data_IF_473358796529
#
_entry.id   IF_473358796529
#
_cell.length_a   1.000
_cell.length_b   1.000
_cell.length_c   1.000
_cell.angle_alpha   90.00
_cell.angle_beta   90.00
_cell.angle_gamma   90.00
#
_symmetry.space_group_name_H-M   'P 1'
#
loop_
_entity.id
_entity.type
_entity.pdbx_description
1 polymer ?
#
# COMPACT_ATOMS: atom_id res chain seq x y z
N UNK A 1 44.44 39.17 52.87
CA UNK A 1 44.56 39.30 51.71
C UNK A 1 43.82 37.92 50.66
N UNK A 2 42.76 37.72 50.21
CA UNK A 2 41.56 36.80 49.55
C UNK A 2 42.10 37.14 47.89
N UNK A 3 42.78 36.13 47.47
CA UNK A 3 43.17 36.14 45.80
C UNK A 3 41.34 35.75 45.34
N UNK A 4 41.43 36.73 44.81
CA UNK A 4 39.95 36.04 43.70
C UNK A 4 40.55 35.82 42.30
N UNK A 5 40.27 34.39 42.16
CA UNK A 5 40.86 34.00 40.61
C UNK A 5 39.08 34.60 40.19
N UNK A 6 39.80 35.14 38.83
CA UNK A 6 38.99 35.49 37.72
C UNK A 6 39.34 34.15 37.05
N UNK A 7 38.15 33.30 36.88
CA UNK A 7 37.57 32.39 35.85
C UNK A 7 36.97 32.79 34.64
N UNK A 8 38.54 32.65 33.69
CA UNK A 8 38.51 33.22 32.23
C UNK A 8 37.02 32.53 31.54
N UNK A 9 36.20 33.11 31.17
CA UNK A 9 34.74 32.73 30.56
C UNK A 9 35.50 32.48 28.93
N UNK A 10 35.40 31.15 28.61
CA UNK A 10 35.53 31.06 27.83
C UNK A 10 34.45 30.89 26.97
N UNK A 11 34.57 32.02 25.59
CA UNK A 11 33.39 32.32 24.64
C UNK A 11 33.19 31.11 23.97
N UNK A 12 32.48 30.38 24.53
CA UNK A 12 31.00 29.31 23.93
C UNK A 12 31.14 30.34 22.36
N UNK A 13 31.19 30.24 21.08
CA UNK A 13 30.61 30.45 20.31
C UNK A 13 28.94 30.47 20.31
N UNK A 14 28.03 31.40 20.70
CA UNK A 14 26.50 31.02 20.51
C UNK A 14 26.51 30.65 19.14
N UNK A 15 26.15 29.13 19.46
CA UNK A 15 25.25 28.14 17.81
C UNK A 15 24.14 29.17 18.50
N UNK A 16 24.10 28.78 16.64
CA UNK A 16 23.13 30.46 16.43
C UNK A 16 21.53 29.99 16.58
N UNK A 17 20.46 29.80 17.43
CA UNK A 17 19.45 29.29 17.48
C UNK A 17 18.82 29.48 15.53
N UNK A 18 18.95 28.68 15.10
CA UNK A 18 18.70 28.21 13.87
C UNK A 18 17.51 27.13 13.70
N UNK A 19 16.42 27.51 12.95
CA UNK A 19 15.16 26.88 12.79
C UNK A 19 15.25 26.94 11.29
N UNK A 20 15.36 25.96 10.11
CA UNK A 20 15.06 25.11 8.93
C UNK A 20 14.25 24.84 8.61
N UNK A 21 13.79 25.51 7.94
CA UNK A 21 12.18 25.04 7.02
C UNK A 21 12.51 24.42 5.95
N UNK A 22 12.79 23.67 5.43
CA UNK A 22 12.30 22.77 3.92
C UNK A 22 10.92 22.55 3.76
N UNK A 23 10.34 23.55 2.62
CA UNK A 23 9.08 23.36 1.38
C UNK A 23 9.25 23.55 0.17
N UNK A 24 8.34 22.86 -0.10
CA UNK A 24 8.14 23.52 -2.02
C UNK A 24 8.08 24.96 -1.96
N UNK A 25 8.92 25.50 -3.16
CA UNK A 25 9.43 26.40 -3.85
C UNK A 25 7.87 27.17 -3.79
N UNK A 26 7.61 28.41 -3.57
CA UNK A 26 6.42 29.12 -3.50
C UNK A 26 5.37 29.12 -2.39
N UNK A 27 6.25 28.23 -1.30
CA UNK A 27 5.37 28.30 -0.14
C UNK A 27 5.52 29.71 1.02
N UNK A 28 4.53 29.94 1.34
CA UNK A 28 4.99 31.14 2.57
C UNK A 28 4.84 30.40 4.24
N UNK A 29 5.86 30.83 4.66
CA UNK A 29 6.56 30.12 5.55
C UNK A 29 6.64 30.92 7.05
N UNK A 30 5.60 30.57 8.19
CA UNK A 30 5.81 31.30 9.17
C UNK A 30 6.19 30.81 10.79
N UNK A 31 6.84 31.35 11.63
CA UNK A 31 7.14 30.99 12.58
C UNK A 31 6.77 31.98 13.99
N UNK A 32 5.60 31.27 14.59
CA UNK A 32 5.01 32.13 15.64
C UNK A 32 4.88 31.26 17.09
N UNK A 33 5.00 32.52 18.01
CA UNK A 33 5.19 32.15 19.40
C UNK A 33 5.02 33.43 20.06
N UNK A 34 4.01 32.96 21.15
CA UNK A 34 3.13 33.91 22.58
C UNK A 34 2.64 35.16 21.53
N UNK A 35 1.99 34.73 20.36
CA UNK A 35 1.81 36.08 19.40
C UNK A 35 2.27 37.01 18.71
N UNK A 36 3.79 36.53 18.81
CA UNK A 36 5.01 37.20 17.90
C UNK A 36 5.18 36.21 16.58
N UNK A 37 5.04 37.37 15.23
CA UNK A 37 5.26 36.17 13.88
C UNK A 37 6.78 36.72 13.40
N UNK A 38 7.55 35.32 12.99
CA UNK A 38 8.63 35.83 12.31
C UNK A 38 8.56 35.06 11.19
N UNK A 39 9.08 36.07 10.26
CA UNK A 39 9.14 35.40 8.43
C UNK A 39 10.39 35.33 8.32
N UNK A 40 11.06 34.30 7.19
CA UNK A 40 12.00 34.87 6.70
C UNK A 40 12.04 34.51 5.17
N UNK A 41 13.16 34.80 4.59
CA UNK A 41 13.05 35.22 2.81
C UNK A 41 13.16 32.77 2.33
N UNK A 42 12.65 33.12 1.57
CA UNK A 42 12.95 32.06 0.70
C UNK A 42 14.09 31.72 -0.23
N UNK A 43 14.91 30.38 -0.11
CA UNK A 43 16.09 30.31 -1.37
C UNK A 43 15.91 28.82 -1.42
N UNK A 44 15.28 28.51 -2.74
CA UNK A 44 15.33 27.38 -3.16
C UNK A 44 14.51 26.49 -2.61
N UNK A 45 13.59 26.63 -1.75
CA UNK A 45 12.84 25.79 -1.24
C UNK A 45 13.26 25.82 0.36
N UNK A 46 13.85 26.75 0.84
CA UNK A 46 14.47 26.40 2.10
C UNK A 46 14.04 28.05 2.87
N UNK A 47 13.78 27.98 4.17
CA UNK A 47 13.71 29.34 4.91
C UNK A 47 14.37 28.94 6.03
N UNK A 48 15.07 29.91 6.69
CA UNK A 48 16.06 29.61 7.34
C UNK A 48 15.49 30.94 8.83
N UNK A 49 14.81 30.58 10.12
CA UNK A 49 15.06 31.64 10.96
C UNK A 49 15.99 31.29 11.93
N UNK A 50 16.43 32.78 12.35
CA UNK A 50 17.85 32.95 12.97
C UNK A 50 17.17 33.72 14.26
N UNK A 51 18.03 33.27 15.41
CA UNK A 51 18.03 33.92 16.75
C UNK A 51 16.47 33.71 17.50
N UNK A 52 15.67 33.01 17.06
CA UNK A 52 14.93 32.04 17.92
C UNK A 52 14.89 31.91 19.24
N UNK A 53 14.10 32.44 20.39
CA UNK A 53 14.03 31.89 21.47
C UNK A 53 14.03 30.44 22.08
N UNK A 54 14.16 30.04 22.84
CA UNK A 54 14.17 28.52 23.25
C UNK A 54 12.44 28.75 23.50
N UNK A 55 11.78 27.34 23.55
CA UNK A 55 10.43 27.51 23.81
C UNK A 55 9.87 26.78 22.84
N UNK A 56 8.34 26.48 22.82
CA UNK A 56 7.32 25.97 22.01
C UNK A 56 6.56 27.49 20.62
N UNK A 57 7.38 26.48 19.00
CA UNK A 57 7.04 27.53 18.27
C UNK A 57 5.50 26.64 17.58
N UNK A 58 5.13 27.58 16.95
CA UNK A 58 3.78 27.10 15.74
C UNK A 58 4.54 27.37 14.72
N UNK A 59 4.65 26.55 13.70
CA UNK A 59 5.42 27.02 12.15
C UNK A 59 4.73 26.30 11.00
N UNK A 60 3.99 27.40 10.36
CA UNK A 60 2.81 27.37 9.60
C UNK A 60 4.09 27.53 7.94
N UNK A 61 3.21 26.31 7.17
CA UNK A 61 3.64 26.33 5.81
C UNK A 61 2.48 26.49 4.75
N UNK A 62 2.44 27.22 3.97
CA UNK A 62 1.18 27.39 3.08
C UNK A 62 1.48 27.18 1.61
N UNK A 63 1.04 26.61 0.48
CA UNK A 63 1.12 26.98 -0.55
C UNK A 63 -0.48 27.20 -1.23
N UNK A 64 -0.44 27.98 -1.79
CA UNK A 64 -2.25 27.66 -2.38
C UNK A 64 -3.02 27.72 -1.70
N UNK A 65 -4.09 26.66 -1.30
CA UNK A 65 -5.11 26.40 -0.94
C UNK A 65 -4.30 25.53 0.39
N UNK A 66 -3.37 24.59 0.54
CA UNK A 66 -2.86 23.68 0.92
C UNK A 66 -2.05 24.29 2.16
N UNK A 67 -2.34 24.15 3.64
CA UNK A 67 -1.17 24.63 4.82
C UNK A 67 -0.91 23.50 5.89
N UNK A 68 -0.16 23.40 6.26
CA UNK A 68 0.84 22.41 7.40
C UNK A 68 1.15 23.49 8.66
N UNK A 69 0.63 22.71 9.55
CA UNK A 69 1.35 23.41 11.09
C UNK A 69 1.84 22.52 11.80
N UNK A 70 2.95 23.17 12.47
CA UNK A 70 4.06 22.31 13.32
C UNK A 70 4.29 22.67 14.67
N UNK A 71 3.80 22.18 15.49
CA UNK A 71 4.22 22.68 17.09
C UNK A 71 5.20 21.85 17.60
N UNK A 72 6.32 22.52 17.86
CA UNK A 72 7.54 22.00 18.24
C UNK A 72 8.26 22.84 19.06
N UNK A 73 8.56 22.00 20.45
CA UNK A 73 9.82 22.88 21.52
C UNK A 73 10.91 23.11 20.70
N UNK A 74 11.34 24.10 20.32
CA UNK A 74 13.28 24.80 20.03
C UNK A 74 13.42 25.09 21.05
N UNK A 75 14.92 24.23 20.93
CA UNK A 75 16.03 24.72 22.20
C UNK A 75 16.98 25.22 21.61
N UNK A 76 17.60 24.66 20.23
CA UNK A 76 19.10 24.79 19.59
C UNK A 76 19.11 25.13 17.61
N UNK A 77 19.08 23.93 17.41
CA UNK A 77 18.96 23.93 15.83
C UNK A 77 17.84 22.60 15.38
N UNK A 78 16.83 23.27 14.54
CA UNK A 78 15.92 22.40 14.36
C UNK A 78 15.46 22.49 12.76
N UNK A 79 15.26 21.38 12.14
CA UNK A 79 15.05 21.23 10.79
C UNK A 79 13.74 20.62 10.87
N UNK A 80 12.61 21.50 10.03
CA UNK A 80 11.15 20.73 9.76
C UNK A 80 11.10 20.50 8.16
N UNK A 81 11.16 19.30 7.45
CA UNK A 81 10.32 18.88 6.19
C UNK A 81 9.07 19.46 6.17
N UNK A 82 8.81 20.29 5.25
CA UNK A 82 7.17 20.51 4.77
C UNK A 82 6.77 19.34 3.67
N UNK A 83 5.72 18.80 4.29
CA UNK A 83 5.04 17.66 3.27
C UNK A 83 3.40 18.28 3.35
N UNK A 84 2.69 19.03 1.92
CA UNK A 84 1.43 19.26 1.94
C UNK A 84 0.81 17.96 1.63
N UNK A 85 -0.41 17.57 2.34
CA UNK A 85 -1.22 16.48 1.68
C UNK A 85 -2.67 17.10 1.53
N UNK A 86 -3.01 16.55 0.32
CA UNK A 86 -4.26 16.91 0.03
C UNK A 86 -5.15 15.68 0.70
N UNK A 87 -6.54 16.26 1.01
CA UNK A 87 -7.52 15.46 1.13
C UNK A 87 -7.88 14.58 -0.08
N UNK A 88 -7.65 14.89 -1.28
CA UNK A 88 -8.51 13.96 -2.19
C UNK A 88 -6.76 13.12 -2.81
N UNK A 89 -6.99 11.69 -2.48
CA UNK A 89 -6.06 10.67 -2.11
C UNK A 89 -5.42 10.67 -3.43
N UNK A 90 -5.94 10.95 -4.62
CA UNK A 90 -5.61 10.89 -5.96
C UNK A 90 -4.17 12.02 -5.88
N UNK A 91 -4.49 13.09 -5.53
CA UNK A 91 -3.41 14.43 -5.53
C UNK A 91 -1.88 14.53 -5.15
N UNK A 92 -2.11 13.09 -4.62
CA UNK A 92 -1.16 12.94 -3.11
C UNK A 92 0.07 12.29 -4.24
N UNK A 93 1.25 12.46 -4.52
CA UNK A 93 2.15 11.51 -4.82
C UNK A 93 2.38 10.56 -3.94
N UNK A 94 2.94 8.93 -4.66
CA UNK A 94 2.69 7.99 -3.45
C UNK A 94 3.89 8.39 -2.83
N UNK A 95 4.80 8.75 -2.40
CA UNK A 95 5.84 9.25 -1.31
C UNK A 95 5.10 9.91 -0.12
N UNK A 96 4.37 10.98 -0.94
CA UNK A 96 3.29 11.78 0.31
C UNK A 96 2.52 10.37 1.01
N UNK A 97 1.59 9.87 0.39
CA UNK A 97 0.93 9.14 0.62
C UNK A 97 1.74 7.58 1.55
N UNK A 98 2.58 7.15 1.14
CA UNK A 98 3.89 6.48 2.10
C UNK A 98 4.03 7.41 3.49
N UNK A 99 4.94 8.15 3.00
CA UNK A 99 4.79 9.44 4.71
C UNK A 99 3.91 9.31 5.82
N UNK A 100 2.83 9.34 5.21
CA UNK A 100 1.21 9.86 5.93
C UNK A 100 1.01 8.74 6.76
N UNK A 101 1.07 7.78 5.89
CA UNK A 101 0.83 6.15 6.35
C UNK A 101 1.93 5.83 7.62
N UNK A 102 3.17 5.60 7.68
CA UNK A 102 4.46 5.77 8.05
C UNK A 102 4.29 5.90 9.67
N UNK A 103 3.72 7.45 9.46
CA UNK A 103 2.76 8.49 11.07
C UNK A 103 1.93 7.95 11.18
N UNK A 104 1.11 7.05 10.84
CA UNK A 104 0.02 6.48 11.20
C UNK A 104 -1.25 7.59 11.52
N UNK A 105 -0.87 8.08 10.19
CA UNK A 105 -1.90 9.63 10.16
C UNK A 105 -3.32 9.21 9.20
N UNK A 106 -3.16 8.29 8.11
CA UNK A 106 -3.69 8.08 6.69
C UNK A 106 -5.11 8.19 7.11
N UNK A 107 -5.92 7.79 8.16
CA UNK A 107 -7.08 7.33 8.21
C UNK A 107 -7.49 9.19 8.97
N UNK A 108 -6.91 9.55 9.27
CA UNK A 108 -6.94 11.09 9.71
C UNK A 108 -7.25 12.05 8.23
N UNK A 109 -6.80 11.69 7.08
CA UNK A 109 -6.61 12.35 5.51
C UNK A 109 -7.78 11.81 4.57
N UNK A 110 -7.99 10.43 4.62
CA UNK A 110 -8.47 9.54 3.39
C UNK A 110 -9.63 8.70 3.83
N UNK A 111 -10.02 8.38 3.10
CA UNK A 111 -11.15 7.20 3.61
C UNK A 111 -11.72 5.69 2.77
N UNK A 112 -11.95 4.78 3.26
CA UNK A 112 -12.10 3.37 2.68
C UNK A 112 -12.74 3.51 1.41
N UNK A 113 -12.40 3.20 0.39
CA UNK A 113 -12.94 3.59 -0.79
C UNK A 113 -11.99 4.76 -1.54
N UNK A 114 -11.26 5.53 -1.23
CA UNK A 114 -10.49 6.27 -1.86
C UNK A 114 -9.78 5.84 -2.87
N UNK A 115 -9.28 6.73 -4.20
CA UNK A 115 -8.58 5.83 -5.41
C UNK A 115 -7.27 6.99 -5.24
N UNK A 116 -6.56 6.20 -5.76
CA UNK A 116 -5.40 6.31 -6.27
C UNK A 116 -4.92 6.10 -7.77
N UNK A 117 -4.85 6.82 -8.53
CA UNK A 117 -4.58 6.41 -9.93
C UNK A 117 -2.97 5.46 -10.36
N UNK A 118 -2.79 5.06 -10.59
CA UNK A 118 -1.31 4.33 -11.11
C UNK A 118 -1.51 3.69 -12.63
N UNK A 119 -0.61 4.26 -13.20
CA UNK A 119 -0.15 4.25 -14.82
C UNK A 119 0.76 2.75 -15.01
N UNK A 120 0.32 2.06 -15.42
CA UNK A 120 0.93 0.65 -15.61
C UNK A 120 2.04 0.64 -16.72
N UNK A 121 3.50 0.14 -16.95
CA UNK A 121 3.93 0.09 -18.36
C UNK A 121 4.64 -1.45 -18.29
N UNK A 122 4.70 -1.62 -19.75
CA UNK A 122 5.47 -2.50 -19.87
C UNK A 122 4.20 -4.13 -20.51
N UNK A 123 5.03 -5.21 -19.88
CA UNK A 123 4.26 -6.70 -20.32
C UNK A 123 4.12 -6.94 -18.86
N UNK A 124 3.11 -7.84 -18.46
CA UNK A 124 2.71 -8.40 -17.14
C UNK A 124 2.20 -10.08 -17.42
N UNK A 125 2.98 -10.60 -17.34
CA UNK A 125 3.08 -12.09 -17.97
C UNK A 125 3.16 -11.96 -19.83
N UNK A 126 2.03 -12.19 -20.43
CA UNK A 126 1.50 -11.83 -22.03
C UNK A 126 0.81 -10.77 -22.05
N UNK A 127 0.17 -9.71 -20.78
CA UNK A 127 -0.54 -8.98 -21.40
C UNK A 127 0.29 -7.65 -21.22
N UNK A 128 -0.13 -7.16 -22.05
CA UNK A 128 0.82 -5.59 -22.51
C UNK A 128 0.28 -4.52 -21.53
N UNK A 129 0.20 -4.25 -20.55
CA UNK A 129 -0.03 -3.01 -19.85
C UNK A 129 0.56 -1.76 -20.28
N UNK A 130 0.78 -1.37 -21.25
CA UNK A 130 1.48 -0.72 -21.67
C UNK A 130 0.73 0.92 -20.91
N UNK A 131 0.72 1.87 -20.48
CA UNK A 131 -0.25 2.85 -20.63
C UNK A 131 -1.40 2.85 -20.31
N UNK A 132 -1.65 1.68 -19.29
CA UNK A 132 -2.49 1.35 -18.99
C UNK A 132 -2.91 2.05 -17.50
N UNK A 133 -4.18 2.84 -17.18
CA UNK A 133 -4.32 3.58 -15.78
C UNK A 133 -5.58 3.43 -14.89
N UNK A 134 -4.90 2.80 -13.97
CA UNK A 134 -5.81 2.03 -13.09
C UNK A 134 -5.79 2.86 -11.77
N UNK A 135 -7.32 2.15 -10.79
CA UNK A 135 -7.33 3.01 -9.58
C UNK A 135 -6.92 2.10 -8.81
N UNK A 136 -5.66 2.15 -7.65
CA UNK A 136 -6.20 1.07 -6.61
C UNK A 136 -7.02 2.21 -5.50
N UNK A 137 -7.64 1.75 -4.90
CA UNK A 137 -8.60 1.90 -3.41
C UNK A 137 -7.98 1.69 -2.57
N UNK A 138 -8.67 2.15 -1.62
CA UNK A 138 -8.44 1.55 -0.29
C UNK A 138 -8.38 0.48 0.23
N UNK A 139 -8.61 -0.58 0.38
CA UNK A 139 -9.89 -1.69 1.03
C UNK A 139 -9.97 -1.37 3.00
N UNK A 140 -8.78 -0.89 3.54
CA UNK A 140 -8.69 -0.94 4.75
C UNK A 140 -7.32 -0.62 5.30
N UNK A 141 -7.17 0.41 6.39
CA UNK A 141 -6.48 0.91 7.30
C UNK A 141 -5.83 0.45 8.39
N UNK A 142 -4.68 -0.10 9.19
CA UNK A 142 -4.08 -1.07 9.65
C UNK A 142 -4.87 -2.44 9.88
N UNK A 143 -5.43 -2.73 8.86
CA UNK A 143 -6.08 -3.97 8.70
C UNK A 143 -4.92 -5.39 9.04
N UNK A 144 -5.85 -6.04 10.14
CA UNK A 144 -5.30 -7.29 11.05
C UNK A 144 -3.79 -6.76 11.41
N UNK A 145 -3.31 -5.28 12.14
CA UNK A 145 -2.15 -5.04 12.27
C UNK A 145 -1.33 -5.82 13.29
N UNK A 146 -2.11 -6.03 14.35
CA UNK A 146 -1.15 -7.43 15.22
C UNK A 146 -0.69 -8.50 14.43
N UNK A 147 -0.59 -8.76 13.24
CA UNK A 147 -0.39 -9.54 12.11
C UNK A 147 0.57 -9.09 11.33
N UNK A 148 -0.06 -7.80 10.37
CA UNK A 148 0.41 -7.66 9.47
C UNK A 148 1.30 -6.31 9.16
N UNK A 149 1.53 -5.97 10.42
CA UNK A 149 2.04 -4.62 10.86
C UNK A 149 1.02 -3.62 10.95
N UNK A 150 1.23 -2.58 11.56
CA UNK A 150 1.01 -1.64 11.81
C UNK A 150 1.27 0.01 10.75
N UNK A 151 0.67 1.11 10.78
CA UNK A 151 0.90 2.02 9.94
C UNK A 151 1.17 1.69 8.35
N UNK A 152 -0.40 0.93 8.04
CA UNK A 152 -0.42 1.19 6.72
C UNK A 152 -1.67 0.89 5.98
N UNK A 153 -1.65 1.38 4.63
CA UNK A 153 -2.70 1.60 3.90
C UNK A 153 -2.89 0.37 3.15
N UNK A 154 -3.96 -0.10 3.54
CA UNK A 154 -3.75 -1.66 2.36
C UNK A 154 -5.01 -0.96 1.12
N UNK A 155 -4.50 -1.09 -0.26
CA UNK A 155 -4.99 -0.84 -1.21
C UNK A 155 -5.58 -2.21 -2.26
N UNK A 156 -6.18 -2.35 -3.17
CA UNK A 156 -6.52 -2.99 -3.89
C UNK A 156 -6.07 -2.47 -5.42
N UNK A 157 -5.93 -3.21 -6.31
CA UNK A 157 -5.97 -2.27 -7.62
C UNK A 157 -7.29 -2.82 -8.33
N UNK A 158 -8.11 -2.47 -8.71
CA UNK A 158 -8.73 -2.68 -9.55
C UNK A 158 -9.84 -1.62 -9.98
N UNK A 159 -10.05 -0.33 -10.17
CA UNK A 159 -11.02 0.55 -10.54
C UNK A 159 -10.79 1.29 -11.67
N UNK A 160 -11.26 1.23 -12.66
CA UNK A 160 -10.99 1.88 -14.21
C UNK A 160 -12.79 2.83 -14.34
N UNK A 161 -12.64 4.19 -14.33
CA UNK A 161 -13.68 4.99 -14.04
C UNK A 161 -15.18 4.74 -13.41
N UNK A 162 -14.60 3.96 -12.32
CA UNK A 162 -15.61 3.89 -11.25
C UNK A 162 -16.16 2.55 -11.38
N UNK A 163 -15.66 1.63 -12.53
CA UNK A 163 -16.02 0.15 -12.41
C UNK A 163 -15.37 -0.85 -11.71
N UNK A 164 -15.31 -2.07 -10.77
CA UNK A 164 -14.52 -2.52 -9.95
C UNK A 164 -14.04 -3.58 -11.36
N UNK A 165 -12.69 -3.86 -11.92
CA UNK A 165 -11.98 -4.90 -12.37
C UNK A 165 -11.00 -6.03 -12.07
N UNK A 166 -11.13 -6.72 -12.78
CA UNK A 166 -9.50 -7.70 -12.94
C UNK A 166 -8.91 -8.07 -13.86
N UNK A 167 -7.88 -7.97 -13.73
CA UNK A 167 -7.06 -8.04 -15.22
C UNK A 167 -6.99 -9.69 -15.84
N UNK A 168 -7.22 -9.11 -16.75
CA UNK A 168 -7.39 -10.97 -17.43
C UNK A 168 -6.62 -10.88 -18.84
N UNK A 169 -5.36 -11.70 -19.48
CA UNK A 169 -5.14 -12.19 -20.44
C UNK A 169 -5.95 -12.29 -21.30
N UNK A 170 -5.14 -12.60 -22.67
CA UNK A 170 -6.17 -13.40 -23.90
C UNK A 170 -7.08 -14.84 -23.46
N UNK A 171 -6.31 -15.18 -22.85
CA UNK A 171 -6.50 -16.66 -22.48
C UNK A 171 -7.40 -16.57 -21.50
N UNK A 172 -8.52 -15.69 -21.10
CA UNK A 172 -9.46 -15.73 -20.15
C UNK A 172 -10.43 -16.69 -20.60
N UNK A 173 -10.90 -17.94 -19.15
CA UNK A 173 -11.50 -18.85 -19.35
C UNK A 173 -10.84 -19.84 -20.89
N UNK A 174 -10.54 -19.73 -21.36
CA UNK A 174 -9.03 -20.82 -22.09
C UNK A 174 -9.78 -22.21 -21.09
N UNK A 175 -8.58 -23.42 -21.34
CA UNK A 175 -8.57 -24.38 -21.19
C UNK A 175 -7.25 -24.38 -20.41
N UNK A 176 -6.21 -23.53 -20.41
CA UNK A 176 -5.10 -23.03 -19.54
C UNK A 176 -4.00 -23.30 -20.14
N UNK A 177 -3.83 -23.91 -20.91
CA UNK A 177 -2.51 -24.85 -21.55
C UNK A 177 -2.21 -23.38 -22.15
N UNK A 178 -0.10 -23.35 -21.39
CA UNK A 178 0.28 -21.81 -22.21
C UNK A 178 -0.31 -20.46 -21.96
N UNK A 179 -1.20 -20.81 -20.58
CA UNK A 179 -1.52 -19.07 -20.03
C UNK A 179 -0.96 -18.60 -18.99
N UNK A 180 -0.89 -17.67 -18.83
CA UNK A 180 -0.29 -16.50 -17.66
C UNK A 180 -0.66 -16.57 -16.52
N UNK A 181 -2.44 -16.24 -16.40
CA UNK A 181 -3.25 -15.82 -15.32
C UNK A 181 -3.69 -16.84 -14.88
N UNK A 182 -3.01 -17.98 -14.40
CA UNK A 182 -3.21 -18.88 -13.60
C UNK A 182 -2.47 -18.93 -11.99
N UNK A 183 -3.05 -19.54 -11.45
CA UNK A 183 -2.47 -20.02 -10.13
C UNK A 183 -1.26 -21.11 -10.23
N UNK A 184 -1.74 -21.79 -10.60
CA UNK A 184 -0.27 -23.29 -11.11
C UNK A 184 -0.57 -23.04 -12.95
N UNK A 185 0.73 -23.52 -13.18
CA UNK A 185 0.35 -23.78 -14.77
C UNK A 185 -0.31 -26.00 -14.79
N UNK A 186 -0.17 -26.40 -14.13
CA UNK A 186 -0.80 -27.88 -13.95
C UNK A 186 -2.13 -27.75 -13.12
N UNK A 187 -3.02 -28.84 -13.17
CA UNK A 187 -4.09 -28.68 -12.18
C UNK A 187 -3.63 -29.51 -10.40
N UNK A 188 -2.83 -28.31 -10.14
CA UNK A 188 -2.60 -28.43 -8.57
C UNK A 188 -2.43 -27.55 -7.84
N UNK A 189 -2.75 -27.63 -6.74
CA UNK A 189 -3.23 -26.48 -5.52
C UNK A 189 -1.70 -26.83 -4.52
N UNK A 190 -0.63 -27.70 -4.74
CA UNK A 190 0.61 -28.52 -3.74
C UNK A 190 1.18 -27.28 -4.20
N UNK A 191 1.80 -27.05 -2.56
CA UNK A 191 2.71 -26.08 -1.96
C UNK A 191 1.46 -24.79 -2.15
N UNK A 192 0.14 -24.15 -2.31
CA UNK A 192 -0.29 -23.81 -1.75
C UNK A 192 -0.49 -22.15 -2.50
N UNK A 193 -0.80 -21.09 -1.38
CA UNK A 193 -0.52 -19.77 -2.04
C UNK A 193 1.01 -19.53 -2.15
N UNK A 194 2.02 -20.29 -0.98
CA UNK A 194 3.13 -19.68 -0.92
C UNK A 194 4.40 -19.89 -2.39
N UNK A 195 3.38 -21.34 -3.10
CA UNK A 195 5.05 -21.63 -4.11
C UNK A 195 3.77 -21.55 -5.42
N UNK A 196 3.07 -20.90 -4.91
CA UNK A 196 1.74 -20.71 -6.51
C UNK A 196 2.37 -19.89 -7.52
N UNK A 197 2.42 -19.84 -8.81
CA UNK A 197 3.13 -19.23 -10.04
C UNK A 197 2.29 -17.31 -9.88
N UNK A 198 1.37 -17.62 -9.89
CA UNK A 198 0.91 -16.13 -9.17
C UNK A 198 1.35 -15.32 -8.70
N UNK A 199 1.95 -15.85 -7.43
CA UNK A 199 2.37 -15.06 -6.50
C UNK A 199 3.62 -15.36 -7.09
N UNK A 200 4.32 -15.95 -7.18
CA UNK A 200 6.11 -15.99 -7.33
C UNK A 200 6.27 -15.53 -9.13
N UNK A 201 5.68 -15.97 -9.45
CA UNK A 201 5.94 -14.80 -10.79
C UNK A 201 5.08 -13.94 -11.11
N UNK A 202 4.14 -14.22 -11.36
CA UNK A 202 2.73 -13.19 -11.86
C UNK A 202 3.01 -11.90 -11.25
N UNK A 203 3.14 -12.15 -9.30
CA UNK A 203 3.04 -10.78 -8.78
C UNK A 203 4.72 -10.64 -8.50
N UNK A 204 5.79 -11.24 -8.75
CA UNK A 204 6.86 -10.72 -8.41
C UNK A 204 7.36 -10.58 -7.17
N UNK A 205 6.77 -11.67 -6.19
CA UNK A 205 6.81 -11.56 -4.61
C UNK A 205 8.44 -12.06 -4.47
N UNK A 206 8.83 -13.03 -4.80
CA UNK A 206 10.26 -13.82 -4.79
C UNK A 206 11.49 -12.39 -5.13
N UNK A 207 11.13 -11.86 -6.10
CA UNK A 207 12.09 -10.62 -6.14
C UNK A 207 12.19 -8.86 -5.41
N UNK A 208 11.30 -8.81 -4.67
CA UNK A 208 11.03 -7.50 -4.07
C UNK A 208 10.70 -6.35 -4.87
N UNK A 209 10.51 -5.28 -4.57
CA UNK A 209 10.41 -3.41 -4.99
C UNK A 209 11.86 -3.11 -5.34
N UNK A 210 13.02 -3.56 -5.08
CA UNK A 210 14.62 -2.86 -5.72
C UNK A 210 14.85 -3.60 -6.62
N UNK A 211 14.33 -5.05 -7.09
CA UNK A 211 15.26 -5.88 -8.39
C UNK A 211 13.90 -6.32 -8.67
N UNK A 212 12.74 -6.08 -9.32
CA UNK A 212 11.48 -5.99 -9.96
C UNK A 212 11.92 -7.28 -10.94
N UNK A 213 10.89 -8.64 -10.71
CA UNK A 213 11.10 -9.90 -11.95
C UNK A 213 10.60 -9.39 -13.17
N UNK A 214 11.84 -9.14 -14.34
CA UNK A 214 10.90 -8.77 -15.68
C UNK A 214 9.79 -9.56 -15.88
N UNK A 215 8.45 -8.88 -16.39
CA UNK A 215 7.28 -9.91 -16.75
C UNK A 215 6.49 -9.50 -15.77
N UNK A 216 6.62 -9.43 -14.26
CA UNK A 216 5.65 -9.13 -12.91
C UNK A 216 4.94 -8.37 -12.97
N UNK A 217 3.68 -7.82 -12.16
CA UNK A 217 3.22 -6.58 -11.84
C UNK A 217 4.26 -5.63 -11.08
N UNK A 218 4.84 -6.31 -10.23
CA UNK A 218 6.16 -5.36 -9.39
C UNK A 218 7.29 -4.84 -10.67
N UNK A 219 7.59 -5.10 -11.65
CA UNK A 219 8.24 -4.34 -12.85
C UNK A 219 7.38 -3.33 -13.25
N UNK A 220 5.62 -3.87 -13.48
CA UNK A 220 4.83 -3.21 -14.73
C UNK A 220 4.38 -1.45 -13.63
N UNK A 221 4.94 -1.84 -12.23
CA UNK A 221 4.37 -0.59 -11.48
C UNK A 221 5.18 0.68 -11.62
N UNK A 222 4.83 2.31 -11.31
CA UNK A 222 6.17 3.23 -11.02
C UNK A 222 7.34 2.74 -9.93
N UNK A 223 8.69 3.48 -10.11
CA UNK A 223 8.93 3.41 -9.59
C UNK A 223 8.82 4.28 -7.58
N UNK A 224 7.96 5.43 -8.40
CA UNK A 224 7.78 5.87 -6.96
C UNK A 224 6.66 4.64 -5.92
N UNK A 225 5.81 3.95 -6.89
CA UNK A 225 4.78 3.16 -5.93
C UNK A 225 5.89 1.80 -5.48
N UNK A 226 6.59 1.30 -5.97
CA UNK A 226 7.77 0.63 -5.49
C UNK A 226 8.35 0.57 -4.07
N UNK A 227 8.22 2.20 -4.16
CA UNK A 227 9.50 2.59 -3.01
C UNK A 227 8.88 2.75 -1.80
N UNK A 228 7.53 2.82 -1.78
CA UNK A 228 6.70 3.00 -0.76
C UNK A 228 5.94 1.56 0.20
N UNK A 229 5.87 0.51 -1.52
CA UNK A 229 5.24 -0.87 -0.88
C UNK A 229 5.80 -1.03 0.48
N UNK A 230 5.18 -2.01 1.32
CA UNK A 230 5.15 -2.32 2.61
C UNK A 230 5.17 -4.06 2.67
N UNK A 231 6.48 -5.03 2.82
CA UNK A 231 5.80 -6.09 2.81
C UNK A 231 5.39 -6.88 3.98
N UNK A 232 4.18 -6.86 3.61
CA UNK A 232 2.81 -7.75 4.50
C UNK A 232 2.89 -8.96 4.81
N UNK A 233 2.79 -9.60 6.82
CA UNK A 233 2.36 -10.71 6.56
C UNK A 233 1.09 -11.29 5.95
N UNK A 234 1.16 -12.39 5.47
CA UNK A 234 -0.28 -13.05 4.96
C UNK A 234 -0.14 -14.78 5.32
N UNK A 235 -1.20 -15.02 5.65
CA UNK A 235 -1.44 -16.40 6.36
C UNK A 235 -2.44 -17.01 5.29
N UNK A 236 -2.36 -18.24 5.21
CA UNK A 236 -3.07 -19.21 4.03
C UNK A 236 -2.59 -20.37 4.44
N UNK A 237 -3.59 -21.62 3.36
CA UNK A 237 -3.36 -22.82 3.23
C UNK A 237 -1.76 -22.76 2.76
N UNK A 238 -0.60 -23.25 2.87
CA UNK A 238 0.53 -23.18 1.87
C UNK A 238 0.89 -24.44 1.40
N UNK A 239 0.24 -25.41 1.87
CA UNK A 239 0.45 -26.91 1.58
C UNK A 239 -0.06 -27.12 0.22
N UNK A 240 -1.88 -27.17 0.36
CA UNK A 240 -2.71 -27.59 -0.49
C UNK A 240 -2.86 -29.10 -0.11
N UNK A 241 -3.31 -29.28 -1.69
CA UNK A 241 -3.57 -31.21 -1.51
C UNK A 241 -5.20 -31.72 -1.10
N UNK A 242 -6.23 -30.78 -1.04
CA UNK A 242 -6.97 -30.86 -0.71
C UNK A 242 -7.96 -31.42 0.67
N UNK A 243 -6.99 -30.72 1.47
CA UNK A 243 -6.90 -31.48 3.35
C UNK A 243 -7.00 -29.84 3.84
N UNK A 244 -8.13 -30.28 4.87
CA UNK A 244 -8.42 -29.22 5.94
C UNK A 244 -7.45 -28.88 7.17
N UNK A 245 -6.35 -29.20 6.88
CA UNK A 245 -5.40 -29.38 8.05
C UNK A 245 -4.90 -27.84 8.48
N UNK A 246 -5.24 -27.84 10.22
CA UNK A 246 -4.65 -26.24 10.19
C UNK A 246 -3.46 -25.48 10.58
N UNK A 247 -2.28 -26.74 10.81
CA UNK A 247 -1.10 -26.70 10.74
C UNK A 247 -0.19 -26.45 9.03
N UNK A 248 -1.41 -26.26 7.98
CA UNK A 248 -1.12 -25.96 6.56
C UNK A 248 -1.47 -24.15 6.39
N UNK A 249 -2.04 -24.00 7.22
CA UNK A 249 -2.26 -22.37 7.48
C UNK A 249 -0.80 -22.03 8.36
N UNK A 250 -0.11 -21.48 7.34
CA UNK A 250 1.27 -20.80 7.62
C UNK A 250 1.78 -19.47 6.86
N UNK A 251 2.69 -18.45 7.54
CA UNK A 251 2.72 -17.06 6.66
C UNK A 251 3.60 -17.13 5.70
N UNK A 252 3.32 -15.80 4.85
CA UNK A 252 3.87 -15.77 4.26
C UNK A 252 4.68 -14.20 4.05
N UNK A 253 5.53 -13.83 3.35
CA UNK A 253 5.59 -11.83 3.35
C UNK A 253 5.46 -11.86 1.85
N UNK A 254 4.57 -10.67 1.79
CA UNK A 254 3.84 -10.82 0.51
C UNK A 254 4.51 -8.66 0.57
N UNK A 255 4.54 -8.60 -0.87
CA UNK A 255 4.00 -7.08 -1.42
C UNK A 255 2.92 -6.90 -2.40
N UNK A 256 2.58 -8.11 -3.15
CA UNK A 256 1.37 -8.19 -3.86
C UNK A 256 0.75 -9.15 -3.43
N UNK A 257 -0.50 -9.46 -3.20
CA UNK A 257 -1.21 -10.53 -2.62
C UNK A 257 -2.75 -10.55 -3.00
N UNK A 258 -3.34 -11.63 -3.51
CA UNK A 258 -4.59 -11.59 -3.92
C UNK A 258 -5.62 -11.85 -2.17
N UNK A 259 -6.26 -11.58 -2.45
CA UNK A 259 -7.26 -11.42 -1.01
C UNK A 259 -7.59 -13.00 -0.65
N UNK A 260 -7.84 -13.75 0.65
CA UNK A 260 -8.24 -15.14 1.07
C UNK A 260 -10.00 -14.66 0.81
N UNK A 261 -10.40 -15.91 1.02
CA UNK A 261 -11.95 -16.09 1.24
C UNK A 261 -12.34 -15.57 2.30
N UNK A 262 -11.91 -15.63 3.62
CA UNK A 262 -12.55 -14.79 5.06
C UNK A 262 -11.94 -13.37 4.83
N UNK A 263 -10.81 -12.73 4.25
CA UNK A 263 -10.57 -11.24 4.32
C UNK A 263 -11.64 -10.51 3.27
N UNK A 264 -12.26 -11.41 2.17
CA UNK A 264 -13.46 -11.04 1.47
C UNK A 264 -14.87 -10.95 1.85
N UNK A 265 -15.26 -11.97 2.36
CA UNK A 265 -16.76 -12.39 2.62
C UNK A 265 -16.93 -12.48 4.22
N UNK A 266 -15.63 -12.26 5.28
CA UNK A 266 -16.10 -12.50 6.66
C UNK A 266 -16.53 -13.74 6.83
N UNK A 267 -16.80 -15.27 5.79
CA UNK A 267 -16.70 -16.03 6.39
C UNK A 267 -16.09 -16.82 5.05
N UNK A 268 -16.03 -18.03 5.56
CA UNK A 268 -15.28 -19.21 4.50
C UNK A 268 -16.48 -20.16 3.70
N UNK A 269 -15.99 -20.45 2.52
CA UNK A 269 -17.06 -21.67 2.36
C UNK A 269 -16.32 -22.63 2.23
N UNK A 270 -15.27 -22.78 1.23
CA UNK A 270 -14.37 -23.60 0.76
C UNK A 270 -12.41 -23.66 1.28
N UNK A 271 -12.07 -22.47 1.64
CA UNK A 271 -11.15 -22.42 1.85
C UNK A 271 -11.04 -22.85 3.54
N UNK A 272 -9.47 -23.58 3.79
CA UNK A 272 -9.02 -24.29 4.71
C UNK A 272 -9.32 -23.66 6.31
N UNK A 273 -10.26 -24.03 6.87
CA UNK A 273 -11.29 -23.67 7.96
C UNK A 273 -10.38 -22.72 9.06
N UNK A 274 -8.88 -23.23 9.53
CA UNK A 274 -8.00 -22.19 10.21
C UNK A 274 -7.34 -20.87 9.74
N UNK A 275 -7.86 -20.48 8.33
CA UNK A 275 -7.19 -19.28 7.59
C UNK A 275 -8.46 -18.25 8.46
N UNK A 276 -9.49 -18.32 8.83
CA UNK A 276 -10.26 -17.76 9.56
C UNK A 276 -9.25 -17.12 10.81
N UNK A 277 -8.97 -17.78 11.66
CA UNK A 277 -8.40 -17.51 12.50
C UNK A 277 -6.55 -16.81 12.93
N UNK A 278 -6.17 -16.26 11.57
CA UNK A 278 -5.39 -15.80 11.34
C UNK A 278 -6.17 -14.23 10.39
N UNK A 279 -6.83 -14.29 10.24
CA UNK A 279 -7.53 -13.53 8.92
C UNK A 279 -8.45 -12.27 9.49
N UNK A 280 -8.77 -11.53 9.25
CA UNK A 280 -9.88 -10.22 9.27
C UNK A 280 -10.72 -10.33 8.04
N UNK A 281 -11.94 -9.89 7.70
CA UNK A 281 -12.68 -8.78 6.65
C UNK A 281 -11.81 -7.67 6.83
N UNK A 282 -12.02 -7.51 5.31
CA UNK A 282 -11.50 -5.69 4.69
C UNK A 282 -12.54 -5.07 4.95
N UNK A 283 -12.27 -3.71 5.81
CA UNK A 283 -13.16 -2.58 6.15
C UNK A 283 -14.22 -2.29 4.59
N UNK A 284 -13.43 -2.50 3.61
CA UNK A 284 -14.11 -1.85 2.30
C UNK A 284 -15.28 -2.87 2.00
N UNK A 285 -14.97 -4.50 2.42
CA UNK A 285 -15.91 -5.59 1.95
C UNK A 285 -17.08 -5.70 3.53
N UNK A 286 -16.64 -5.60 4.60
CA UNK A 286 -17.58 -5.61 5.78
C UNK A 286 -18.30 -4.62 5.61
N UNK A 287 -18.28 -3.39 4.92
CA UNK A 287 -19.05 -2.03 4.56
C UNK A 287 -20.39 -2.31 3.67
N UNK A 288 -20.14 -3.62 3.16
CA UNK A 288 -20.94 -4.29 1.91
C UNK A 288 -21.02 -3.71 0.86
N UNK A 289 -19.65 -3.51 0.22
CA UNK A 289 -19.82 -2.83 -0.82
C UNK A 289 -19.12 -4.16 -1.94
N UNK A 290 -19.71 -4.43 -3.09
CA UNK A 290 -19.54 -5.37 -4.38
C UNK A 290 -18.22 -5.86 -5.03
N UNK A 291 -18.32 -7.33 -4.88
CA UNK A 291 -17.18 -8.46 -4.88
C UNK A 291 -17.51 -8.71 -6.24
N UNK A 292 -18.05 -8.35 -7.11
CA UNK A 292 -18.28 -8.49 -8.72
C UNK A 292 -17.04 -7.73 -9.12
N UNK A 293 -16.47 -8.52 -10.12
CA UNK A 293 -15.11 -7.65 -10.93
C UNK A 293 -15.60 -8.25 -12.58
N UNK A 294 -15.71 -7.30 -13.75
CA UNK A 294 -15.54 -6.80 -14.57
C UNK A 294 -13.69 -6.86 -15.54
N UNK A 295 -13.60 -7.53 -16.56
CA UNK A 295 -12.73 -7.46 -17.46
C UNK A 295 -12.53 -6.33 -17.52
N UNK A 296 -10.70 -5.96 -17.15
CA UNK A 296 -10.09 -4.95 -17.70
C UNK A 296 -10.59 -4.16 -18.78
N UNK A 297 -10.75 -4.87 -19.91
CA UNK A 297 -10.88 -4.58 -21.44
C UNK A 297 -11.75 -4.44 -21.88
N UNK A 298 -13.25 -5.11 -20.98
CA UNK A 298 -14.38 -4.98 -21.20
C UNK A 298 -14.96 -5.14 -20.26
N UNK A 299 -15.49 -3.49 -19.50
CA UNK A 299 -15.89 -3.61 -18.21
C UNK A 299 -17.64 -3.89 -17.91
N UNK A 300 -17.91 -4.48 -18.90
CA UNK A 300 -19.28 -5.36 -18.62
C UNK A 300 -19.39 -6.70 -18.81
N UNK A 301 -18.59 -7.18 -19.10
CA UNK A 301 -18.15 -8.57 -19.10
C UNK A 301 -17.83 -8.99 -17.24
N UNK A 302 -18.86 -9.71 -16.76
CA UNK A 302 -18.02 -10.18 -15.49
C UNK A 302 -16.87 -11.04 -15.48
N UNK A 303 -16.19 -11.50 -14.24
CA UNK A 303 -14.93 -12.29 -14.82
C UNK A 303 -15.64 -12.96 -13.18
N UNK A 304 -14.58 -14.42 -13.57
CA UNK A 304 -14.13 -14.85 -12.23
C UNK A 304 -12.53 -14.64 -11.41
N UNK A 305 -12.50 -14.64 -10.36
CA UNK A 305 -11.35 -13.78 -10.06
C UNK A 305 -10.81 -14.65 -8.73
N UNK A 306 -9.66 -15.27 -9.29
CA UNK A 306 -8.62 -15.79 -8.33
C UNK A 306 -8.63 -15.05 -6.71
N UNK A 307 -8.75 -15.79 -6.06
CA UNK A 307 -8.23 -15.66 -4.69
C UNK A 307 -6.85 -16.94 -4.02
N UNK A 308 -6.77 -15.79 -3.21
CA UNK A 308 -5.30 -16.68 -2.61
C UNK A 308 -5.64 -18.53 -1.59
N UNK A 309 -6.68 -18.30 -1.13
CA UNK A 309 -6.84 -19.28 -0.17
C UNK A 309 -7.05 -20.98 -1.48
N UNK A 310 -6.58 -21.92 -1.16
CA UNK A 310 -6.46 -22.94 -1.82
C UNK A 310 -8.43 -23.75 -1.36
N UNK A 311 -8.63 -24.45 -2.40
CA UNK A 311 -9.93 -25.52 -1.50
C UNK A 311 -9.63 -26.64 -0.87
N UNK A 312 -9.99 -26.63 0.35
CA UNK A 312 -9.60 -27.48 1.09
C UNK A 312 -10.33 -28.84 1.09
N UNK A 313 -11.19 -29.29 0.15
CA UNK A 313 -11.32 -30.60 -0.61
C UNK A 313 -11.18 -31.20 -1.49
N UNK A 314 -10.02 -30.45 -2.30
CA UNK A 314 -9.51 -30.63 -3.78
C UNK A 314 -8.32 -30.14 -3.83
N UNK A 315 -7.39 -31.19 -4.59
CA UNK A 315 -5.85 -30.77 -4.99
C UNK A 315 -5.29 -30.23 -5.75
N UNK A 316 -5.83 -29.95 -6.77
CA UNK A 316 -5.79 -29.18 -7.83
C UNK A 316 -6.62 -27.83 -8.36
N UNK A 317 -7.17 -26.90 -6.71
CA UNK A 317 -8.23 -26.37 -6.80
C UNK A 317 -8.27 -24.98 -6.02
N UNK A 318 -8.04 -23.77 -6.56
CA UNK A 318 -8.25 -22.64 -5.50
C UNK A 318 -9.70 -22.11 -5.31
N UNK A 319 -9.63 -21.37 -4.01
CA UNK A 319 -10.71 -20.53 -4.34
C UNK A 319 -10.73 -19.17 -4.90
N UNK A 320 -11.99 -18.93 -5.01
CA UNK A 320 -11.89 -17.62 -6.18
C UNK A 320 -13.74 -16.85 -5.85
N UNK A 321 -13.61 -15.94 -6.65
CA UNK A 321 -15.48 -15.14 -6.60
C UNK A 321 -15.61 -15.17 -7.87
N UNK A 322 -16.95 -15.81 -7.71
CA UNK A 322 -17.62 -15.71 -9.43
C UNK A 322 -18.53 -14.76 -10.37
N UNK A 323 -18.85 -14.61 -11.27
CA UNK A 323 -19.75 -13.60 -12.14
C UNK A 323 -20.60 -13.00 -11.50
N UNK A 324 -21.02 -13.99 -10.44
CA UNK A 324 -22.38 -13.23 -9.47
C UNK A 324 -21.99 -12.60 -8.18
N UNK A 325 -20.69 -12.55 -7.96
CA UNK A 325 -19.57 -12.01 -6.29
C UNK A 325 -19.70 -12.50 -5.09
N UNK A 326 -20.18 -14.40 -5.69
CA UNK A 326 -20.33 -15.19 -4.57
C UNK A 326 -18.68 -15.66 -4.29
N UNK A 327 -18.84 -16.46 -3.43
CA UNK A 327 -17.61 -17.61 -3.26
C UNK A 327 -18.14 -18.50 -4.09
N UNK A 328 -16.66 -18.92 -4.76
CA UNK A 328 -16.35 -20.25 -6.35
C UNK A 328 -15.04 -20.47 -5.98
N UNK A 329 -14.93 -21.68 -6.56
CA UNK A 329 -13.56 -22.41 -6.74
C UNK A 329 -13.55 -22.75 -8.24
N UNK A 330 -12.19 -23.31 -8.86
CA UNK A 330 -12.06 -23.60 -10.05
C UNK A 330 -10.55 -24.40 -9.78
N UNK A 331 -10.16 -24.92 -10.84
CA UNK A 331 -9.15 -25.57 -11.17
C UNK A 331 -7.97 -24.59 -11.69
N UNK A 332 -6.73 -24.83 -10.75
CA UNK A 332 -5.42 -23.55 -10.73
C UNK A 332 -5.05 -23.12 -12.07
N UNK A 333 -4.95 -24.13 -13.37
CA UNK A 333 -4.41 -24.25 -14.27
C UNK A 333 -5.55 -23.06 -15.11
N UNK A 334 -6.32 -22.99 -15.06
CA UNK A 334 -7.52 -21.63 -15.70
C UNK A 334 -6.89 -20.46 -15.41
N UNK A 335 -7.13 -19.70 -16.98
CA UNK A 335 -6.45 -18.42 -16.61
C UNK A 335 -7.86 -17.21 -16.46
N UNK A 336 -7.41 -17.02 -15.28
CA UNK A 336 -8.89 -16.07 -14.95
C UNK A 336 -8.40 -14.35 -14.70
N UNK A 337 -8.95 -13.96 -13.93
CA UNK A 337 -9.26 -12.27 -13.41
C UNK A 337 -8.13 -12.68 -12.01
N UNK A 338 -7.33 -11.79 -12.53
CA UNK A 338 -6.31 -11.08 -11.03
C UNK A 338 -6.62 -9.91 -10.46
N UNK A 339 -7.11 -9.26 -9.34
CA UNK A 339 -7.11 -8.04 -8.71
C UNK A 339 -5.94 -8.21 -7.54
N UNK A 340 -5.06 -7.79 -7.38
CA UNK A 340 -4.11 -8.05 -6.23
C UNK A 340 -4.39 -6.69 -5.34
N UNK A 341 -3.68 -7.05 -4.40
CA UNK A 341 -3.56 -6.27 -3.31
C UNK A 341 -2.46 -5.45 -2.88
N UNK A 342 -1.97 -4.35 -2.23
CA UNK A 342 -0.54 -4.44 -1.47
C UNK A 342 -0.84 -3.20 -0.49
N UNK A 343 0.57 -3.27 0.39
CA UNK A 343 0.34 -1.91 1.33
C UNK A 343 1.51 -1.13 0.98
N UNK A 344 0.92 0.38 1.39
CA UNK A 344 1.36 1.66 1.35
C UNK A 344 2.06 1.90 3.06
#
# INVERSE_FOLDING_TARGET
MANIMRLGGGGGSAKGNILTVNAPAGSTVTATKDGEVKTAAENNGVWVFKGLEAGTWTITASLGSYSQTYTREFVDEMTINVTYVSPTLNDNSWSVIGEISDAGQAANWWSVGDIKNETLSGTWGILNVSGLTVGAYIIGFDHNSGKEGANRIHFKFGKISGTQIAFCDSSYNSSGSGTMFHMNSSGTNSGGWKNSYMRVTLLGNNSGPNSPLSGSLMACISAELRSVLKATTKYSDNTGGGSNTASYVTATTDYFWLLAEFELFGARSYANSAEQNNQQQYQYYKAGNAKIHYRHDARTTAVFVWLRSVYASGSGIFCGVNTSGTAGYTTAYLSLGCAPAFAA
#
